data_IF_025157194181
#
_entry.id   IF_025157194181
#
_cell.length_a   1.000
_cell.length_b   1.000
_cell.length_c   1.000
_cell.angle_alpha   90.00
_cell.angle_beta   90.00
_cell.angle_gamma   90.00
#
_symmetry.space_group_name_H-M   'P 1'
#
loop_
_entity.id
_entity.type
_entity.pdbx_description
1 polymer ?
#
# COMPACT_ATOMS: atom_id res chain seq x y z
N UNK A 1 -21.57 -36.98 -2.42
CA UNK A 1 -20.93 -35.70 -2.06
C UNK A 1 -21.02 -35.28 -0.24
N UNK A 2 -20.37 -35.39 0.54
CA UNK A 2 -20.34 -34.57 1.86
C UNK A 2 -20.36 -33.44 1.97
N UNK A 3 -21.19 -32.29 1.59
CA UNK A 3 -20.83 -30.96 1.93
C UNK A 3 -20.72 -30.53 3.59
N UNK A 4 -19.37 -30.09 3.92
CA UNK A 4 -18.74 -29.76 4.94
C UNK A 4 -19.15 -27.92 5.40
N UNK A 5 -20.14 -27.80 5.89
CA UNK A 5 -20.47 -26.32 6.05
C UNK A 5 -19.59 -26.43 7.37
N UNK A 6 -18.37 -25.40 7.10
CA UNK A 6 -17.93 -24.58 8.18
C UNK A 6 -18.67 -23.83 8.72
N UNK A 7 -18.58 -24.37 10.23
CA UNK A 7 -18.93 -23.18 10.98
C UNK A 7 -18.26 -21.83 11.11
N UNK A 8 -19.22 -20.78 11.68
CA UNK A 8 -18.03 -19.70 11.91
C UNK A 8 -17.09 -19.43 13.17
N UNK A 9 -16.83 -20.30 13.47
CA UNK A 9 -15.75 -20.97 14.49
C UNK A 9 -15.11 -21.11 13.89
N UNK A 10 -15.30 -22.50 13.33
CA UNK A 10 -14.22 -23.10 11.96
C UNK A 10 -13.71 -22.33 10.93
N UNK A 11 -13.98 -21.08 10.84
CA UNK A 11 -13.94 -20.24 9.96
C UNK A 11 -12.63 -18.98 10.51
N UNK A 12 -13.41 -18.89 11.94
CA UNK A 12 -12.09 -17.66 12.57
C UNK A 12 -10.78 -18.86 12.78
N UNK A 13 -11.29 -20.14 13.19
CA UNK A 13 -9.68 -20.77 13.53
C UNK A 13 -9.03 -20.89 12.38
N UNK A 14 -9.29 -21.34 10.91
CA UNK A 14 -8.79 -21.55 10.01
C UNK A 14 -7.84 -19.89 9.32
N UNK A 15 -9.17 -19.15 9.68
CA UNK A 15 -8.44 -17.65 9.58
C UNK A 15 -6.92 -17.62 10.60
N UNK A 16 -7.22 -17.81 11.75
CA UNK A 16 -5.86 -18.00 13.00
C UNK A 16 -4.90 -19.05 12.41
N UNK A 17 -5.14 -19.73 11.95
CA UNK A 17 -3.75 -21.05 11.54
C UNK A 17 -3.54 -20.36 10.14
N UNK A 18 -4.49 -19.60 9.06
CA UNK A 18 -3.66 -18.86 7.96
C UNK A 18 -2.69 -17.66 8.29
N UNK A 19 -3.13 -16.99 9.69
CA UNK A 19 -2.23 -15.74 9.88
C UNK A 19 -1.67 -16.24 11.64
N UNK A 20 -0.44 -16.85 11.96
CA UNK A 20 -0.02 -17.16 13.11
C UNK A 20 0.84 -16.60 13.71
N UNK A 21 0.66 -15.10 13.04
CA UNK A 21 1.56 -13.61 13.67
C UNK A 21 0.04 -12.48 14.00
N UNK A 22 -1.38 -13.09 13.65
CA UNK A 22 -2.36 -12.30 14.17
C UNK A 22 -2.64 -12.41 15.53
N UNK A 23 -1.98 -12.11 16.27
CA UNK A 23 -1.98 -11.69 17.67
C UNK A 23 -3.26 -10.54 18.10
N UNK A 24 -4.75 -11.28 18.02
CA UNK A 24 -5.66 -10.13 18.38
C UNK A 24 -5.38 -8.76 19.73
N UNK A 25 -4.21 -9.36 20.56
CA UNK A 25 -3.89 -8.41 21.57
C UNK A 25 -3.03 -7.35 20.87
N UNK A 26 -2.50 -7.69 19.60
CA UNK A 26 -1.79 -6.85 19.39
C UNK A 26 -2.18 -5.50 18.58
N UNK A 27 -3.61 -5.50 18.55
CA UNK A 27 -4.29 -4.22 18.19
C UNK A 27 -4.09 -2.75 18.75
N UNK A 28 -3.98 -1.99 17.88
CA UNK A 28 -3.30 -0.78 18.28
C UNK A 28 -4.29 -0.06 19.37
N UNK A 29 -3.91 0.51 20.26
CA UNK A 29 -4.63 1.62 21.37
C UNK A 29 -5.34 2.67 20.20
N UNK A 30 -6.21 2.86 20.62
CA UNK A 30 -7.03 3.84 19.26
C UNK A 30 -7.68 5.08 20.42
N UNK A 31 -6.56 6.21 20.83
CA UNK A 31 -7.38 7.37 21.37
C UNK A 31 -7.82 8.33 20.72
N UNK A 32 -9.27 8.93 20.47
CA UNK A 32 -9.55 10.18 20.10
C UNK A 32 -9.22 11.66 20.81
N UNK A 33 -9.06 11.39 21.76
CA UNK A 33 -8.67 12.87 22.36
C UNK A 33 -7.56 12.78 22.08
N UNK A 34 -6.26 12.43 21.20
CA UNK A 34 -5.30 12.38 20.58
C UNK A 34 -5.24 13.66 19.24
N UNK A 35 -4.39 13.90 19.19
CA UNK A 35 -4.14 15.09 18.00
C UNK A 35 -4.26 14.03 16.67
N UNK A 36 -4.76 14.83 15.63
CA UNK A 36 -5.34 13.73 14.78
C UNK A 36 -3.61 13.85 13.72
N UNK A 37 -2.98 14.53 13.92
CA UNK A 37 -1.27 14.47 13.89
C UNK A 37 -0.37 14.73 14.85
N UNK A 38 0.39 13.67 15.32
CA UNK A 38 1.42 13.80 16.10
C UNK A 38 2.76 15.04 15.75
N UNK A 39 2.48 15.20 14.55
CA UNK A 39 3.72 16.86 14.43
C UNK A 39 2.57 17.76 13.64
N UNK A 40 1.86 17.75 14.37
CA UNK A 40 0.73 19.22 13.84
C UNK A 40 -0.37 19.10 14.88
N UNK A 41 -0.18 19.34 16.34
CA UNK A 41 -0.84 19.62 17.54
C UNK A 41 -1.56 20.77 17.22
N UNK A 42 -1.12 21.99 16.95
CA UNK A 42 -1.90 23.18 16.98
C UNK A 42 -3.16 23.36 16.07
N UNK A 43 -4.11 23.28 16.37
CA UNK A 43 -5.38 22.96 15.70
C UNK A 43 -5.97 24.14 14.90
N UNK A 44 -5.49 25.19 15.25
CA UNK A 44 -5.55 26.33 13.80
C UNK A 44 -4.58 26.05 12.84
N UNK A 45 -3.35 25.25 13.07
CA UNK A 45 -2.86 25.19 11.84
C UNK A 45 -2.98 24.20 11.37
N UNK A 46 -3.28 22.91 12.10
CA UNK A 46 -4.13 21.77 11.24
C UNK A 46 -4.83 22.02 10.26
N UNK A 47 -6.16 22.86 10.76
CA UNK A 47 -7.21 23.20 10.10
C UNK A 47 -6.62 23.96 8.76
N UNK A 48 -5.77 24.95 8.54
CA UNK A 48 -5.07 25.44 7.43
C UNK A 48 -4.59 24.52 6.91
N UNK A 49 -4.06 23.11 7.26
CA UNK A 49 -3.23 22.30 6.36
C UNK A 49 -4.21 21.37 5.92
N UNK A 50 -5.18 21.07 6.73
CA UNK A 50 -6.43 20.11 5.87
C UNK A 50 -7.33 20.90 4.68
N UNK A 51 -7.65 22.06 4.96
CA UNK A 51 -8.64 23.04 3.80
C UNK A 51 -7.16 22.52 2.41
N UNK A 52 -5.87 22.74 2.68
CA UNK A 52 -5.19 22.76 1.76
C UNK A 52 -5.29 20.75 0.93
N UNK A 53 -4.67 20.34 1.80
CA UNK A 53 -4.66 19.40 1.40
C UNK A 53 -6.50 19.02 0.66
N UNK A 54 -7.31 19.07 1.70
CA UNK A 54 -8.71 18.63 0.99
C UNK A 54 -8.82 19.31 -0.74
N UNK A 55 -8.38 20.93 -0.71
CA UNK A 55 -8.31 21.37 -2.17
C UNK A 55 -7.69 20.84 -3.54
N UNK A 56 -6.75 20.03 -3.05
CA UNK A 56 -5.38 19.52 -3.60
C UNK A 56 -6.60 18.33 -4.51
N UNK A 57 -6.94 17.21 -3.25
CA UNK A 57 -7.46 15.92 -3.23
C UNK A 57 -8.42 15.77 -4.04
N UNK A 58 -9.56 17.16 -3.32
CA UNK A 58 -11.11 17.24 -4.42
C UNK A 58 -10.99 17.40 -5.83
N UNK A 59 -9.84 17.97 -6.24
CA UNK A 59 -9.36 18.89 -7.81
C UNK A 59 -8.94 16.84 -8.72
N UNK A 60 -7.97 16.21 -7.79
CA UNK A 60 -7.56 15.15 -8.53
C UNK A 60 -8.66 13.94 -8.32
N UNK A 61 -10.05 14.10 -7.55
CA UNK A 61 -10.67 12.84 -7.76
C UNK A 61 -11.62 13.64 -8.80
N UNK A 62 -12.40 14.87 -8.49
CA UNK A 62 -12.56 15.64 -9.94
C UNK A 62 -12.00 14.90 -11.45
N UNK A 63 -10.87 14.68 -11.65
CA UNK A 63 -10.23 14.40 -12.78
C UNK A 63 -10.35 12.78 -13.05
N UNK A 64 -10.22 12.63 -11.91
CA UNK A 64 -10.81 11.04 -11.99
C UNK A 64 -11.96 10.81 -12.23
N UNK A 65 -12.94 11.26 -12.07
CA UNK A 65 -14.31 10.94 -12.37
C UNK A 65 -14.13 11.45 -13.55
N UNK A 66 -14.07 12.33 -14.29
CA UNK A 66 -14.00 12.08 -15.65
C UNK A 66 -13.08 11.92 -16.57
N UNK A 67 -12.16 10.78 -16.33
CA UNK A 67 -11.22 9.74 -16.32
C UNK A 67 -12.36 8.28 -16.44
N UNK A 68 -12.74 8.07 -15.50
CA UNK A 68 -13.38 6.57 -15.86
C UNK A 68 -15.17 7.61 -16.28
N UNK A 69 -15.22 8.45 -16.93
CA UNK A 69 -16.55 8.36 -18.22
C UNK A 69 -17.75 9.20 -17.08
N UNK A 70 -17.49 9.26 -15.70
CA UNK A 70 -18.47 9.59 -14.57
C UNK A 70 -19.09 11.27 -14.95
N UNK A 71 -18.44 11.88 -15.53
CA UNK A 71 -18.33 13.58 -15.45
C UNK A 71 -17.63 13.70 -16.88
N UNK A 72 -18.64 15.07 -17.67
CA UNK A 72 -17.87 15.44 -18.60
C UNK A 72 -16.29 16.13 -18.55
N UNK A 73 -15.68 15.62 -19.63
CA UNK A 73 -14.39 15.68 -20.03
C UNK A 73 -14.41 16.98 -19.86
N UNK A 74 -13.45 17.86 -19.09
CA UNK A 74 -12.95 19.53 -19.54
C UNK A 74 -11.80 19.70 -19.64
N UNK A 75 -11.19 18.73 -19.71
CA UNK A 75 -9.66 18.71 -20.11
C UNK A 75 -9.37 18.24 -20.70
N UNK A 76 -8.51 18.90 -21.90
CA UNK A 76 -7.84 18.10 -23.23
C UNK A 76 -6.57 16.98 -22.82
N UNK A 77 -6.02 17.87 -22.14
CA UNK A 77 -4.79 16.53 -21.56
C UNK A 77 -4.98 16.14 -19.52
N UNK A 78 -5.54 15.28 -19.51
CA UNK A 78 -5.70 14.75 -18.25
C UNK A 78 -4.11 14.52 -17.71
N UNK A 79 -3.87 13.85 -18.27
CA UNK A 79 -2.22 13.39 -17.72
C UNK A 79 -1.56 14.53 -17.20
N UNK A 80 -1.15 15.80 -17.99
CA UNK A 80 -0.62 16.63 -17.61
C UNK A 80 -1.41 17.64 -16.50
N UNK A 81 -2.79 18.04 -17.04
CA UNK A 81 -3.06 18.28 -15.37
C UNK A 81 -3.19 17.48 -14.00
N UNK A 82 -2.97 16.00 -14.08
CA UNK A 82 -2.49 15.42 -12.90
C UNK A 82 -0.90 15.83 -12.38
N UNK A 83 0.05 15.80 -13.35
CA UNK A 83 1.24 16.28 -12.99
C UNK A 83 1.41 17.53 -12.96
N UNK A 84 0.14 18.22 -12.95
CA UNK A 84 0.20 19.83 -12.54
C UNK A 84 -0.70 19.23 -10.67
N UNK A 85 -1.14 18.43 -10.51
CA UNK A 85 -1.81 18.73 -8.89
C UNK A 85 -0.83 18.01 -8.41
N UNK A 86 0.41 16.80 -8.73
CA UNK A 86 1.43 16.21 -8.23
C UNK A 86 2.18 17.82 -7.95
N UNK A 87 2.60 18.10 -8.68
CA UNK A 87 3.38 19.30 -8.27
C UNK A 87 2.97 20.13 -7.34
N UNK A 88 1.53 19.93 -6.80
CA UNK A 88 1.24 20.99 -5.45
C UNK A 88 1.53 20.47 -4.54
N UNK A 89 1.42 18.53 -4.79
CA UNK A 89 1.72 18.19 -3.28
C UNK A 89 2.97 18.55 -2.97
N UNK A 90 4.08 18.25 -4.36
CA UNK A 90 5.20 18.43 -3.46
C UNK A 90 5.76 19.94 -3.03
N UNK A 91 5.03 20.90 -3.55
CA UNK A 91 5.12 21.94 -2.59
C UNK A 91 4.58 22.00 -1.41
N UNK A 92 3.53 21.21 -1.19
CA UNK A 92 2.49 21.00 0.24
C UNK A 92 3.30 20.32 1.08
N UNK A 93 4.50 19.35 0.58
CA UNK A 93 5.29 18.45 1.32
C UNK A 93 6.56 19.56 1.77
N UNK A 94 7.16 20.17 0.88
CA UNK A 94 7.81 21.20 1.08
C UNK A 94 7.96 22.17 2.56
N UNK A 95 6.45 22.52 2.41
CA UNK A 95 5.57 23.24 3.67
C UNK A 95 5.45 22.59 4.94
N UNK A 96 5.15 21.56 4.63
CA UNK A 96 4.53 20.58 5.98
C UNK A 96 5.55 19.25 5.93
N UNK A 97 6.71 19.51 5.74
CA UNK A 97 7.54 18.05 5.61
C UNK A 97 7.12 17.08 6.73
N UNK A 98 6.61 17.31 7.90
CA UNK A 98 6.40 16.10 8.64
C UNK A 98 4.86 16.01 8.63
N UNK A 99 4.17 16.30 7.35
CA UNK A 99 2.75 15.84 7.64
C UNK A 99 2.60 14.23 6.19
N UNK A 100 2.78 13.19 7.24
CA UNK A 100 2.48 12.21 6.50
C UNK A 100 1.18 11.94 5.39
N UNK A 101 0.21 12.42 6.21
CA UNK A 101 -1.10 12.16 4.73
C UNK A 101 -0.79 12.96 3.60
N UNK A 102 0.05 14.47 3.31
CA UNK A 102 0.37 14.95 2.43
C UNK A 102 1.11 13.74 1.33
N UNK A 103 2.26 13.17 2.25
CA UNK A 103 3.42 12.40 1.91
C UNK A 103 2.38 10.67 1.04
N UNK A 104 1.56 10.34 1.76
CA UNK A 104 0.91 8.86 1.44
C UNK A 104 -0.50 9.51 0.33
N UNK A 105 -0.86 10.65 -0.36
CA UNK A 105 -1.44 11.53 -1.02
C UNK A 105 -0.51 11.50 -2.92
N UNK A 106 0.89 12.09 -2.31
CA UNK A 106 1.41 11.67 -3.69
C UNK A 106 1.98 10.09 -3.62
N UNK A 107 2.03 9.29 -2.81
CA UNK A 107 2.34 8.01 -3.70
C UNK A 107 1.13 7.65 -3.93
N UNK A 108 -0.09 7.95 -3.52
CA UNK A 108 -0.97 7.53 -4.84
C UNK A 108 -1.22 8.30 -5.68
N UNK A 109 -0.89 9.38 -5.69
CA UNK A 109 -1.02 10.08 -7.16
C UNK A 109 0.29 9.28 -8.08
N UNK A 110 1.64 9.02 -7.33
CA UNK A 110 2.62 8.31 -8.54
C UNK A 110 2.29 7.19 -9.07
N UNK A 111 1.22 6.29 -7.62
CA UNK A 111 0.85 4.89 -8.96
C UNK A 111 0.10 5.03 -9.36
N UNK A 112 -0.76 6.06 -9.67
CA UNK A 112 -2.05 6.03 -10.36
C UNK A 112 -0.93 6.56 -11.85
N UNK A 113 -0.41 7.41 -11.76
CA UNK A 113 0.44 8.04 -13.22
C UNK A 113 1.30 6.51 -13.69
N UNK A 114 2.12 6.09 -12.63
CA UNK A 114 3.43 5.33 -12.94
C UNK A 114 3.05 3.58 -12.64
N UNK A 115 1.95 3.57 -12.22
CA UNK A 115 1.40 1.72 -12.05
C UNK A 115 2.12 1.57 -10.70
N UNK A 116 1.62 0.10 -10.17
CA UNK A 116 2.57 -0.85 -8.69
C UNK A 116 3.76 -1.08 -9.47
N UNK A 117 4.23 -1.35 -10.74
CA UNK A 117 5.21 -1.92 -11.20
C UNK A 117 6.17 -0.88 -11.43
N UNK A 118 6.34 -0.27 -11.00
CA UNK A 118 7.17 1.22 -11.16
C UNK A 118 8.59 1.16 -10.69
N UNK A 119 9.20 0.09 -10.04
CA UNK A 119 10.67 -0.48 -9.69
C UNK A 119 11.11 -1.06 -11.12
N UNK A 120 10.27 -1.99 -12.05
CA UNK A 120 10.56 -2.86 -12.77
C UNK A 120 10.96 -2.08 -14.27
N UNK A 121 12.25 -2.53 -15.10
CA UNK A 121 12.45 -1.82 -16.25
C UNK A 121 11.44 -2.63 -17.24
N UNK A 122 10.50 -1.30 -18.10
CA UNK A 122 10.32 -2.28 -19.34
C UNK A 122 8.85 -3.43 -18.51
N UNK A 123 8.11 -3.11 -17.71
CA UNK A 123 7.08 -3.81 -16.93
C UNK A 123 5.78 -3.77 -18.09
N UNK A 124 4.58 -4.49 -18.14
CA UNK A 124 3.55 -4.52 -18.94
C UNK A 124 3.07 -3.20 -18.18
N UNK A 125 2.49 -2.42 -19.06
CA UNK A 125 1.13 -1.51 -18.64
C UNK A 125 0.18 -1.75 -18.15
N UNK A 126 -0.31 -1.71 -16.93
CA UNK A 126 -1.21 -1.73 -16.00
C UNK A 126 -2.06 -1.00 -16.87
N UNK A 127 -3.71 -1.68 -16.51
CA UNK A 127 -4.64 -0.84 -16.96
C UNK A 127 -5.08 0.75 -16.43
N UNK A 128 -4.67 0.62 -14.60
CA UNK A 128 -4.89 1.53 -14.15
C UNK A 128 -3.76 2.73 -14.13
N UNK A 129 -2.61 2.08 -14.97
CA UNK A 129 -1.45 3.45 -14.74
C UNK A 129 -2.08 4.80 -16.11
N UNK A 130 -1.90 5.78 -16.06
CA UNK A 130 -2.37 6.84 -16.78
C UNK A 130 -1.00 7.11 -17.50
N UNK A 131 0.62 7.24 -17.31
CA UNK A 131 1.53 7.08 -18.22
C UNK A 131 1.83 5.68 -18.70
N UNK A 132 1.40 5.49 -19.85
CA UNK A 132 1.61 4.05 -20.83
C UNK A 132 3.06 3.88 -21.18
N UNK A 133 4.17 5.12 -21.50
CA UNK A 133 5.41 4.88 -21.84
C UNK A 133 6.32 5.69 -20.91
N UNK A 134 6.50 5.63 -19.58
CA UNK A 134 7.35 6.63 -19.13
C UNK A 134 8.68 6.30 -19.40
N UNK A 135 9.68 7.77 -19.33
CA UNK A 135 11.27 8.23 -19.71
C UNK A 135 11.57 7.09 -18.24
N UNK A 136 12.90 6.36 -18.41
CA UNK A 136 13.12 5.88 -17.73
C UNK A 136 13.72 6.74 -16.32
N UNK A 137 14.31 7.79 -16.49
CA UNK A 137 14.77 9.09 -15.82
C UNK A 137 13.67 9.50 -14.84
N UNK A 138 12.10 9.38 -15.38
CA UNK A 138 10.99 9.43 -14.37
C UNK A 138 10.88 8.31 -13.83
N UNK A 139 10.62 7.37 -14.46
CA UNK A 139 10.47 6.15 -13.26
C UNK A 139 11.17 6.26 -12.39
N UNK A 140 12.77 6.27 -12.26
CA UNK A 140 13.77 5.80 -11.38
C UNK A 140 13.65 7.17 -10.43
N UNK A 141 13.37 8.60 -10.79
CA UNK A 141 13.06 9.50 -9.61
C UNK A 141 11.67 9.40 -9.00
N UNK A 142 10.28 9.24 -9.72
CA UNK A 142 9.22 8.83 -8.88
C UNK A 142 8.85 8.06 -7.85
N UNK A 143 9.52 6.45 -8.64
CA UNK A 143 9.81 5.58 -7.73
C UNK A 143 10.70 5.48 -5.95
N UNK A 144 11.72 6.02 -6.69
CA UNK A 144 12.41 6.61 -5.48
C UNK A 144 11.30 7.31 -4.31
N UNK A 145 10.99 8.53 -5.04
CA UNK A 145 9.91 9.56 -4.15
C UNK A 145 9.13 8.77 -3.77
N UNK A 146 7.84 7.75 -4.47
CA UNK A 146 7.08 6.87 -3.87
C UNK A 146 7.69 5.86 -1.97
N UNK A 147 8.49 5.50 -2.73
CA UNK A 147 9.37 4.96 -1.61
C UNK A 147 10.06 5.82 0.20
N UNK A 148 10.16 6.78 -0.33
CA UNK A 148 11.59 7.91 0.60
C UNK A 148 9.90 8.11 1.41
N UNK A 149 8.92 8.71 0.57
CA UNK A 149 7.71 9.01 1.20
C UNK A 149 6.74 7.84 1.98
N UNK A 150 6.43 6.85 1.41
CA UNK A 150 6.23 5.73 2.39
C UNK A 150 7.30 5.20 3.80
N UNK A 151 8.22 5.20 3.66
CA UNK A 151 9.26 5.30 4.41
C UNK A 151 9.04 6.57 5.52
N UNK A 152 9.26 7.88 5.25
CA UNK A 152 9.10 9.01 5.86
C UNK A 152 7.46 9.04 6.46
N UNK A 153 6.56 8.17 6.05
CA UNK A 153 5.26 8.45 6.47
C UNK A 153 5.14 7.63 7.75
N UNK A 154 5.72 6.41 7.42
CA UNK A 154 5.75 5.09 8.32
C UNK A 154 6.57 5.50 9.57
N UNK A 155 8.15 6.38 9.37
CA UNK A 155 9.20 6.62 10.30
C UNK A 155 8.38 7.98 10.79
N UNK A 156 7.41 8.77 10.53
CA UNK A 156 7.02 10.04 11.27
C UNK A 156 5.82 9.28 12.07
N UNK A 157 4.63 8.19 11.99
CA UNK A 157 3.55 7.89 12.88
C UNK A 157 3.60 6.24 13.26
N UNK A 158 4.97 5.81 13.13
CA UNK A 158 5.08 4.83 14.24
C UNK A 158 5.43 5.23 15.21
N UNK A 159 4.65 4.30 16.37
CA UNK A 159 4.90 4.66 17.74
C UNK A 159 6.08 4.36 18.55
N UNK A 160 6.80 5.19 18.66
CA UNK A 160 8.30 5.01 19.95
C UNK A 160 7.47 3.66 20.94
N UNK A 161 7.05 3.26 21.17
CA UNK A 161 6.51 2.16 22.29
C UNK A 161 5.43 1.36 21.48
N UNK A 162 5.56 0.46 21.36
CA UNK A 162 4.90 -1.07 20.80
C UNK A 162 3.18 -1.03 21.27
N UNK A 163 3.02 -0.28 22.50
CA UNK A 163 1.44 -0.14 22.90
C UNK A 163 1.43 1.32 22.74
N UNK A 164 2.08 1.89 22.17
CA UNK A 164 1.30 3.53 21.81
C UNK A 164 0.44 3.97 21.67
N UNK A 165 -0.23 4.75 22.67
CA UNK A 165 -1.69 5.16 21.54
C UNK A 165 -1.35 5.79 20.49
N UNK A 166 -2.43 5.74 19.82
CA UNK A 166 -2.92 6.79 18.34
C UNK A 166 -4.42 7.27 18.06
N UNK A 167 -3.67 8.27 17.48
CA UNK A 167 -5.33 8.97 17.15
C UNK A 167 -5.26 8.29 15.73
N UNK A 168 -7.13 8.12 15.86
CA UNK A 168 -7.86 7.33 14.67
C UNK A 168 -7.13 7.74 12.96
N UNK A 169 -6.34 9.13 12.95
CA UNK A 169 -6.30 9.58 11.71
C UNK A 169 -4.92 9.36 11.49
N UNK A 170 -4.38 9.03 12.53
CA UNK A 170 -2.74 8.59 12.50
C UNK A 170 -2.39 7.41 12.39
N UNK A 171 -3.64 6.23 12.63
CA UNK A 171 -3.21 5.22 12.80
C UNK A 171 -3.85 5.09 10.95
N UNK A 172 -4.76 5.23 10.78
CA UNK A 172 -5.39 5.13 8.94
C UNK A 172 -4.36 5.83 8.32
N UNK A 173 -3.50 6.32 8.43
CA UNK A 173 -2.56 7.45 7.54
C UNK A 173 -1.27 6.19 7.65
N UNK A 174 -0.56 5.81 8.52
CA UNK A 174 0.10 4.38 8.90
C UNK A 174 -0.53 3.75 7.93
N UNK A 175 -1.45 2.79 7.84
CA UNK A 175 -1.93 1.49 7.29
C UNK A 175 -2.39 1.99 6.38
N UNK A 176 -2.49 3.18 5.53
CA UNK A 176 -2.44 3.27 3.98
C UNK A 176 -0.98 3.88 3.36
N UNK A 177 0.35 4.30 4.48
CA UNK A 177 1.67 3.73 4.01
C UNK A 177 2.34 2.79 3.70
N UNK A 178 1.94 1.61 5.30
CA UNK A 178 2.44 0.32 4.67
C UNK A 178 1.65 -0.63 3.47
N UNK A 179 0.14 -0.03 3.17
CA UNK A 179 -0.57 -1.11 2.32
C UNK A 179 0.04 -0.27 0.85
N UNK A 180 0.01 0.68 1.04
CA UNK A 180 0.61 1.18 -0.57
C UNK A 180 2.28 0.49 -0.63
N UNK A 181 3.04 0.74 0.25
CA UNK A 181 4.49 0.39 -0.08
C UNK A 181 3.86 -1.39 -0.52
N UNK A 182 3.29 -2.37 0.29
CA UNK A 182 3.23 -3.59 -0.03
C UNK A 182 2.68 -3.73 -1.32
N UNK A 183 1.69 -3.00 -1.73
CA UNK A 183 0.91 -3.12 -3.23
C UNK A 183 2.16 -2.77 -4.09
N UNK A 184 3.37 -1.91 -4.22
CA UNK A 184 4.59 -1.43 -5.00
C UNK A 184 5.52 -3.00 -4.86
N UNK A 185 5.74 -3.57 -3.87
CA UNK A 185 6.57 -4.84 -3.58
C UNK A 185 5.93 -6.39 -3.62
N UNK A 186 4.68 -6.50 -3.60
CA UNK A 186 4.12 -7.19 -4.05
C UNK A 186 4.09 -7.39 -5.74
N UNK A 187 3.85 -6.15 -6.23
CA UNK A 187 3.88 -5.53 -7.90
C UNK A 187 4.82 -6.55 -8.57
N UNK A 188 6.22 -5.92 -7.60
CA UNK A 188 7.13 -6.43 -8.16
C UNK A 188 7.92 -7.62 -8.22
N UNK A 189 7.36 -8.46 -6.86
CA UNK A 189 7.41 -9.97 -6.76
C UNK A 189 7.00 -10.68 -7.81
N UNK A 190 6.13 -9.80 -8.33
CA UNK A 190 5.55 -10.64 -9.24
C UNK A 190 6.20 -10.84 -10.55
N UNK A 191 6.96 -9.95 -10.82
CA UNK A 191 7.36 -9.83 -12.08
C UNK A 191 8.43 -9.61 -12.37
N UNK A 192 9.51 -9.34 -11.24
CA UNK A 192 10.97 -9.21 -10.92
C UNK A 192 11.75 -10.44 -11.52
N UNK A 193 10.98 -11.83 -11.91
CA UNK A 193 12.00 -13.03 -12.70
C UNK A 193 12.01 -12.49 -14.44
N UNK A 194 10.97 -11.48 -14.32
CA UNK A 194 11.24 -11.52 -16.14
C UNK A 194 11.82 -9.86 -16.32
N UNK A 195 11.57 -9.03 -15.28
CA UNK A 195 11.93 -7.58 -15.57
C UNK A 195 13.15 -7.86 -14.29
N UNK A 196 13.82 -6.60 -15.25
CA UNK A 196 14.82 -6.39 -14.29
C UNK A 196 14.59 -4.80 -13.32
N UNK A 197 14.67 -5.10 -11.56
CA UNK A 197 14.51 -3.70 -10.74
C UNK A 197 15.76 -2.48 -11.39
N UNK A 198 14.55 -1.21 -11.72
CA UNK A 198 15.30 -0.19 -11.83
C UNK A 198 15.18 0.63 -10.87
N UNK A 199 16.00 0.95 -9.82
CA UNK A 199 15.67 1.91 -9.19
C UNK A 199 16.86 2.66 -8.86
N UNK A 200 16.47 3.82 -7.99
CA UNK A 200 17.78 5.14 -7.82
C UNK A 200 19.32 4.53 -7.39
N UNK A 201 20.35 4.87 -7.20
CA UNK A 201 21.00 4.12 -7.15
C UNK A 201 21.21 4.63 -5.55
N UNK A 202 22.08 3.39 -4.46
CA UNK A 202 21.98 3.37 -3.05
C UNK A 202 20.66 2.99 -2.61
N UNK A 203 19.91 2.62 -3.19
CA UNK A 203 18.40 1.75 -2.64
C UNK A 203 18.48 0.33 -2.66
N UNK A 204 18.42 0.34 -1.23
CA UNK A 204 18.25 -1.24 -1.30
C UNK A 204 17.48 -2.47 -1.81
N UNK A 205 16.24 -1.49 -2.58
CA UNK A 205 15.47 -2.41 -3.43
C UNK A 205 16.47 -2.75 -4.60
N UNK A 206 17.15 -2.66 -5.01
CA UNK A 206 18.17 -2.48 -6.07
C UNK A 206 18.45 -4.40 -6.29
N UNK A 207 19.18 -4.65 -5.20
CA UNK A 207 19.71 -5.67 -4.68
C UNK A 207 18.63 -7.21 -3.91
N UNK A 208 17.36 -6.93 -3.99
CA UNK A 208 16.10 -7.81 -3.57
C UNK A 208 16.31 -8.88 -4.68
N UNK A 209 15.85 -9.91 -3.77
CA UNK A 209 15.24 -10.95 -4.72
C UNK A 209 13.79 -10.83 -5.05
N UNK A 210 13.23 -12.27 -5.70
CA UNK A 210 12.13 -11.98 -5.71
C UNK A 210 11.46 -12.34 -3.99
N UNK A 211 12.28 -13.27 -3.59
CA UNK A 211 11.63 -13.69 -1.97
C UNK A 211 11.68 -12.17 -1.16
N UNK A 212 12.81 -11.17 -1.16
CA UNK A 212 12.66 -10.20 -0.30
C UNK A 212 11.55 -9.68 -0.49
N UNK A 213 11.40 -9.05 -1.49
CA UNK A 213 9.86 -8.67 -1.93
C UNK A 213 8.98 -9.02 -1.29
N UNK A 214 9.00 -10.61 -1.58
CA UNK A 214 7.21 -11.10 -1.09
C UNK A 214 7.14 -10.87 0.53
N UNK A 215 8.23 -11.18 1.06
CA UNK A 215 8.49 -10.75 2.40
C UNK A 215 8.34 -9.54 3.21
N UNK A 216 8.64 -8.67 2.07
CA UNK A 216 8.84 -7.02 2.80
C UNK A 216 7.39 -6.73 2.30
N UNK A 217 6.57 -7.33 1.32
CA UNK A 217 5.17 -7.04 1.12
C UNK A 217 4.29 -7.49 2.00
N UNK A 218 4.29 -8.95 2.16
CA UNK A 218 3.61 -9.71 3.45
C UNK A 218 3.70 -8.74 4.69
N UNK A 219 4.94 -8.81 5.35
CA UNK A 219 4.91 -7.78 6.47
C UNK A 219 4.08 -6.32 6.26
N UNK A 220 4.56 -5.88 5.15
CA UNK A 220 4.09 -4.66 5.08
C UNK A 220 2.58 -4.59 4.84
N UNK A 221 1.75 -5.72 4.28
CA UNK A 221 0.61 -5.97 4.46
C UNK A 221 -0.27 -6.13 5.79
N UNK A 222 0.60 -7.23 6.68
CA UNK A 222 0.53 -7.22 8.05
C UNK A 222 0.43 -6.05 8.89
N UNK A 223 1.30 -5.19 8.91
CA UNK A 223 1.52 -3.86 9.68
C UNK A 223 0.35 -3.12 9.07
N UNK A 224 -0.10 -3.15 7.13
CA UNK A 224 -1.44 -2.45 7.15
C UNK A 224 -2.95 -2.99 8.17
N UNK A 225 -2.77 -4.32 8.12
CA UNK A 225 -3.96 -4.64 8.60
C UNK A 225 -4.05 -4.54 9.90
N UNK A 226 -2.84 -4.25 10.87
CA UNK A 226 -2.34 -4.21 12.38
C UNK A 226 -2.86 -2.55 12.58
N UNK A 227 -2.68 -2.15 11.70
CA UNK A 227 -3.47 -0.49 11.68
C UNK A 227 -4.57 -0.19 11.16
N UNK A 228 -5.44 -1.33 10.96
CA UNK A 228 -6.71 -1.25 10.46
C UNK A 228 -7.52 -1.06 9.12
N UNK A 229 -6.38 -1.26 8.27
CA UNK A 229 -6.78 -1.73 6.79
C UNK A 229 -7.23 -3.08 6.56
N UNK A 230 -8.77 -3.31 6.24
CA UNK A 230 -8.97 -4.47 5.74
C UNK A 230 -8.51 -5.11 4.84
N UNK A 231 -8.38 -4.63 3.71
CA UNK A 231 -7.85 -4.79 2.44
C UNK A 231 -6.16 -5.64 2.31
N UNK A 232 -5.33 -4.80 3.36
CA UNK A 232 -3.96 -5.56 3.83
C UNK A 232 -4.16 -6.54 4.30
N UNK A 233 -5.22 -6.40 5.70
CA UNK A 233 -5.29 -7.95 6.44
C UNK A 233 -5.84 -8.85 5.28
N UNK A 234 -6.53 -8.82 4.59
CA UNK A 234 -6.89 -9.91 3.43
C UNK A 234 -5.54 -10.62 2.64
N UNK A 235 -5.17 -9.26 2.03
CA UNK A 235 -3.48 -9.60 1.24
C UNK A 235 -2.73 -10.05 2.51
N UNK A 236 -2.32 -9.51 3.22
CA UNK A 236 -1.14 -10.26 4.09
C UNK A 236 -1.22 -11.97 4.19
N UNK A 237 -2.49 -12.73 4.48
CA UNK A 237 -2.91 -14.30 4.81
C UNK A 237 -2.60 -14.58 3.35
N UNK A 238 -2.58 -13.36 1.87
CA UNK A 238 -2.17 -14.48 0.81
C UNK A 238 -1.47 -14.60 0.33
N UNK A 239 -0.36 -13.50 0.68
CA UNK A 239 1.21 -12.91 0.35
C UNK A 239 1.97 -13.84 1.17
N UNK A 240 1.44 -14.25 2.31
CA UNK A 240 2.14 -14.96 3.08
C UNK A 240 3.35 -16.38 2.94
N UNK A 241 4.59 -15.83 2.35
CA UNK A 241 5.21 -17.09 1.85
C UNK A 241 4.90 -18.70 2.60
N UNK A 242 5.23 -18.37 4.34
CA UNK A 242 5.64 -19.44 5.00
C UNK A 242 3.72 -20.33 4.34
N UNK A 243 2.79 -19.58 4.96
CA UNK A 243 1.62 -19.84 4.50
C UNK A 243 0.62 -20.59 3.18
N UNK A 244 1.66 -19.81 2.38
CA UNK A 244 1.64 -20.58 1.17
C UNK A 244 1.94 -22.34 0.74
N UNK A 245 3.25 -22.40 1.21
CA UNK A 245 4.39 -23.35 1.69
C UNK A 245 3.13 -24.15 2.56
N UNK A 246 3.09 -24.05 3.34
CA UNK A 246 1.87 -25.27 4.56
C UNK A 246 0.86 -25.37 3.04
N UNK A 247 -0.07 -24.35 3.02
CA UNK A 247 -0.94 -24.63 1.98
C UNK A 247 -0.66 -25.95 0.79
N UNK A 248 0.49 -25.51 0.26
CA UNK A 248 1.43 -26.62 -1.10
C UNK A 248 1.22 -27.81 -0.20
N UNK A 249 1.80 -28.15 0.75
CA UNK A 249 2.26 -29.25 1.21
C UNK A 249 0.82 -29.94 2.18
N UNK A 250 0.08 -29.66 2.30
CA UNK A 250 -1.43 -29.37 2.92
C UNK A 250 -2.06 -30.26 1.78
N UNK A 251 -1.91 -29.33 0.75
CA UNK A 251 -2.19 -30.18 -0.95
C UNK A 251 -1.90 -31.17 -1.32
N UNK A 252 -0.22 -31.34 -1.23
CA UNK A 252 0.29 -32.58 -1.75
C UNK A 252 -0.32 -33.58 -0.45
N UNK A 253 -0.34 -33.30 0.53
CA UNK A 253 -0.84 -34.63 1.12
C UNK A 253 -2.25 -35.09 0.98
N UNK A 254 -3.28 -34.20 0.57
CA UNK A 254 -4.49 -34.52 0.57
C UNK A 254 -4.29 -35.08 -1.03
N UNK A 255 -3.86 -35.07 -2.07
CA UNK A 255 -3.57 -35.63 -3.50
C UNK A 255 -3.17 -36.74 -3.35
N UNK A 256 -2.40 -37.36 -1.99
CA UNK A 256 -1.79 -38.68 -1.87
C UNK A 256 -2.64 -38.90 -1.06
N UNK A 257 -3.36 -38.79 -0.14
CA UNK A 257 -4.61 -39.69 1.11
C UNK A 257 -6.21 -39.89 -0.39
N UNK A 258 -6.40 -38.96 -0.88
CA UNK A 258 -7.66 -38.65 -1.12
C UNK A 258 -7.62 -38.62 -2.84
N UNK A 259 -6.43 -38.60 -3.52
CA UNK A 259 -6.81 -38.78 -4.93
C UNK A 259 -6.53 -37.69 -5.70
N UNK A 260 -6.19 -37.84 -7.36
CA UNK A 260 -6.05 -36.17 -7.63
C UNK A 260 -7.09 -35.43 -8.07
N UNK A 261 -8.13 -36.00 -7.34
CA UNK A 261 -9.75 -34.97 -7.78
C UNK A 261 -9.80 -33.71 -6.56
N UNK A 262 -9.11 -34.24 -5.98
CA UNK A 262 -8.65 -33.41 -4.87
C UNK A 262 -7.70 -31.98 -4.74
N UNK A 263 -8.17 -30.98 -5.73
CA UNK A 263 -7.25 -29.93 -6.28
C UNK A 263 -7.42 -28.92 -7.35
N UNK A 264 -8.08 -29.16 -8.37
CA UNK A 264 -8.88 -28.01 -9.13
C UNK A 264 -9.47 -26.69 -8.42
#
# INVERSE_FOLDING_TARGET
>A
MASVDLTRRDVNVLDKIKDPESDPSANVLLDPSLPRDPHIADAAVYERVIQKERKIILSMQQLELQLAGLRPRTVSEPVQEYKGLLSKLDDFIKEYPNYASARNNRVQALRRLYGDTMLLAGAPPTPQRLVQAPEIAELIQYSKAALEDTERSISLLTPSTMFGAMSPQAAKTLSLAYTQRAAIYHMTAKLVEEHSVQVAEGRREASWTKLVFEEAASRDFAYGGRYGNEIAKGLAVSTNPTAKLCGQMVREAMKKEYGPSYGE
#
